data_IF_798345366217
#
_entry.id   IF_798345366217
#
_cell.length_a   1.000
_cell.length_b   1.000
_cell.length_c   1.000
_cell.angle_alpha   90.00
_cell.angle_beta   90.00
_cell.angle_gamma   90.00
#
_symmetry.space_group_name_H-M   'P 1'
#
loop_
_entity.id
_entity.type
_entity.pdbx_description
1 polymer ?
#
# COMPACT_ATOMS: atom_id res chain seq x y z
N UNK A 1 3.50 -3.22 29.60
CA UNK A 1 2.51 -2.62 28.43
C UNK A 1 2.02 -3.94 28.01
N UNK A 2 2.65 -5.16 28.08
CA UNK A 2 2.09 -6.45 27.50
C UNK A 2 1.95 -7.41 28.87
N UNK A 3 0.41 -7.49 28.95
CA UNK A 3 0.05 -8.50 30.05
C UNK A 3 -0.93 -9.86 29.17
N UNK A 4 -1.61 -10.04 30.31
CA UNK A 4 -2.65 -11.75 30.09
C UNK A 4 -3.94 -10.52 29.39
N UNK A 5 -4.16 -9.29 29.35
CA UNK A 5 -5.02 -8.55 28.13
C UNK A 5 -4.80 -8.11 27.34
N UNK A 6 -3.70 -8.67 26.80
CA UNK A 6 -2.99 -7.99 25.56
C UNK A 6 -3.56 -9.23 24.19
N UNK A 7 -3.66 -8.33 22.90
CA UNK A 7 -3.80 -9.42 22.42
C UNK A 7 -2.98 -8.98 21.66
N UNK A 8 -1.72 -10.14 20.74
CA UNK A 8 -0.99 -9.27 19.99
C UNK A 8 -0.86 -10.18 19.09
N UNK A 9 -1.06 -9.32 17.63
CA UNK A 9 -1.09 -9.84 16.12
C UNK A 9 0.17 -9.92 15.57
N UNK A 10 0.40 -10.84 14.96
CA UNK A 10 2.14 -10.70 14.27
C UNK A 10 1.56 -11.46 13.05
N UNK A 11 2.34 -10.26 11.84
CA UNK A 11 2.17 -11.38 10.49
C UNK A 11 3.01 -11.19 9.84
N UNK A 12 2.80 -12.39 9.30
CA UNK A 12 4.35 -12.31 8.27
C UNK A 12 3.83 -13.58 6.98
N UNK A 13 4.20 -13.02 5.85
CA UNK A 13 4.13 -13.95 5.03
C UNK A 13 4.59 -15.68 4.80
N UNK A 14 5.81 -15.56 5.26
CA UNK A 14 6.68 -17.05 5.56
C UNK A 14 5.97 -17.66 6.71
N UNK A 15 5.74 -16.97 7.57
CA UNK A 15 5.76 -17.26 8.91
C UNK A 15 6.99 -17.79 10.13
N UNK A 16 7.99 -17.04 9.28
CA UNK A 16 9.47 -17.66 9.73
C UNK A 16 10.84 -16.86 10.30
N UNK A 17 9.97 -15.48 10.03
CA UNK A 17 10.67 -14.09 10.34
C UNK A 17 11.25 -14.04 11.64
N UNK A 18 12.52 -14.06 12.05
CA UNK A 18 12.82 -14.41 13.81
C UNK A 18 12.75 -13.59 14.15
N UNK A 19 12.58 -12.28 13.98
CA UNK A 19 12.35 -11.25 14.80
C UNK A 19 10.96 -11.13 15.36
N UNK A 20 9.82 -11.39 13.99
CA UNK A 20 8.73 -11.67 14.74
C UNK A 20 8.44 -12.49 15.30
N UNK A 21 8.63 -14.07 15.38
CA UNK A 21 8.77 -15.28 16.47
C UNK A 21 9.34 -14.51 17.69
N UNK A 22 10.75 -14.11 17.91
CA UNK A 22 11.31 -13.59 19.33
C UNK A 22 10.03 -12.87 19.89
N UNK A 23 9.40 -11.60 19.21
CA UNK A 23 8.61 -10.30 19.91
C UNK A 23 7.12 -11.48 20.26
N UNK A 24 6.76 -12.64 19.58
CA UNK A 24 5.37 -13.35 19.62
C UNK A 24 5.83 -14.16 21.08
N UNK A 25 7.12 -15.08 20.86
CA UNK A 25 7.61 -15.88 22.22
C UNK A 25 7.62 -15.18 23.45
N UNK A 26 7.89 -13.58 23.22
CA UNK A 26 8.33 -13.01 24.61
C UNK A 26 6.66 -12.14 24.94
N UNK A 27 5.97 -11.83 24.39
CA UNK A 27 4.73 -11.39 24.39
C UNK A 27 3.20 -12.79 25.08
N UNK A 28 3.95 -13.66 24.27
CA UNK A 28 3.45 -15.28 25.29
C UNK A 28 4.41 -15.53 26.63
N UNK A 29 5.23 -15.54 26.97
CA UNK A 29 6.18 -15.38 28.26
C UNK A 29 5.56 -14.35 29.48
N UNK A 30 4.74 -12.84 28.71
CA UNK A 30 4.20 -11.72 29.63
C UNK A 30 2.31 -12.47 29.82
N UNK A 31 2.16 -13.36 28.93
CA UNK A 31 0.63 -14.01 28.95
C UNK A 31 -0.35 -13.64 28.17
N UNK A 32 0.48 -12.86 26.94
CA UNK A 32 -0.35 -11.75 25.85
C UNK A 32 -1.13 -13.28 25.04
N UNK A 33 -2.28 -13.34 24.76
CA UNK A 33 -2.84 -14.00 23.44
C UNK A 33 -2.35 -13.94 22.11
N UNK A 34 -2.06 -14.18 21.33
CA UNK A 34 -1.06 -14.24 20.37
C UNK A 34 -2.06 -14.71 18.96
N UNK A 35 -1.83 -13.66 17.86
CA UNK A 35 -3.19 -14.43 16.40
C UNK A 35 -2.05 -14.06 15.92
N UNK A 36 -1.80 -15.37 14.84
CA UNK A 36 -1.05 -14.80 13.57
C UNK A 36 -1.24 -14.65 12.38
N UNK A 37 -1.11 -13.84 11.33
CA UNK A 37 -1.79 -13.83 10.54
C UNK A 37 -0.56 -14.02 9.19
N UNK A 38 -0.63 -15.38 8.29
CA UNK A 38 0.34 -16.10 7.77
C UNK A 38 -0.11 -16.65 6.77
N UNK A 39 0.37 -16.79 5.59
CA UNK A 39 0.34 -17.64 3.97
C UNK A 39 1.10 -18.66 4.39
N UNK A 40 2.46 -19.44 4.78
CA UNK A 40 2.98 -20.60 4.70
C UNK A 40 2.13 -21.30 5.87
N UNK A 41 1.42 -22.32 5.53
CA UNK A 41 0.83 -23.30 6.45
C UNK A 41 2.17 -24.15 7.03
N UNK A 42 1.73 -24.80 8.67
CA UNK A 42 2.70 -25.13 9.29
C UNK A 42 3.84 -24.40 9.48
N UNK A 43 3.96 -23.05 9.46
CA UNK A 43 5.02 -21.92 9.51
C UNK A 43 5.27 -22.61 10.87
N UNK A 44 6.42 -22.02 11.86
CA UNK A 44 6.55 -21.33 13.18
C UNK A 44 5.83 -20.79 13.73
N UNK A 45 5.37 -19.44 13.52
CA UNK A 45 4.60 -18.81 13.75
C UNK A 45 3.00 -19.42 13.80
N UNK A 46 2.79 -20.31 12.68
CA UNK A 46 1.54 -20.80 12.66
C UNK A 46 1.35 -21.86 13.77
N UNK A 47 2.60 -22.52 14.05
CA UNK A 47 2.63 -23.05 14.96
C UNK A 47 2.41 -23.12 16.91
N UNK A 48 2.97 -21.93 17.03
CA UNK A 48 3.57 -21.52 18.16
C UNK A 48 2.28 -20.24 18.46
N UNK A 49 1.14 -19.75 17.78
CA UNK A 49 0.59 -18.71 17.45
C UNK A 49 -0.83 -19.54 18.42
N UNK A 50 -1.72 -18.97 19.63
CA UNK A 50 -2.84 -19.27 19.63
C UNK A 50 -4.02 -19.37 18.79
N UNK A 51 -4.11 -18.19 18.01
CA UNK A 51 -5.00 -18.48 17.00
C UNK A 51 -4.27 -18.42 15.36
N UNK A 52 -4.73 -18.84 14.37
CA UNK A 52 -4.08 -18.71 13.29
C UNK A 52 -5.27 -17.82 12.01
N UNK A 53 -4.66 -16.92 11.34
CA UNK A 53 -5.54 -16.71 9.85
C UNK A 53 -4.55 -16.92 8.84
N UNK A 54 -4.89 -17.95 8.19
CA UNK A 54 -4.24 -18.04 6.86
C UNK A 54 -4.87 -16.85 5.64
N UNK A 55 -3.97 -16.07 4.59
CA UNK A 55 -3.36 -15.41 3.83
C UNK A 55 -4.09 -16.01 2.22
N UNK A 56 -3.97 -17.39 2.63
CA UNK A 56 -4.10 -18.43 1.24
C UNK A 56 -4.07 -18.01 -0.47
N UNK A 57 -2.84 -16.98 -0.01
CA UNK A 57 -2.28 -16.08 -1.18
C UNK A 57 -1.48 -16.91 -2.13
N UNK A 58 -1.22 -18.42 -2.01
CA UNK A 58 -0.21 -19.34 -2.69
C UNK A 58 0.84 -19.25 -2.29
N UNK A 59 1.73 -19.88 -3.07
CA UNK A 59 3.33 -19.49 -2.94
C UNK A 59 4.39 -18.19 -3.21
N UNK A 60 4.26 -17.29 -2.66
CA UNK A 60 4.82 -15.93 -3.03
C UNK A 60 6.48 -16.72 -3.00
N UNK A 61 7.08 -16.65 -4.78
CA UNK A 61 7.95 -17.01 -5.27
C UNK A 61 9.03 -15.61 -5.08
N UNK A 62 8.93 -14.32 -5.50
CA UNK A 62 9.41 -13.32 -5.50
C UNK A 62 9.76 -12.97 -4.23
N UNK A 63 11.18 -12.68 -4.08
CA UNK A 63 11.68 -11.85 -3.00
C UNK A 63 10.63 -10.32 -2.31
N UNK A 64 10.65 -9.81 -3.66
CA UNK A 64 9.64 -8.53 -3.41
C UNK A 64 7.93 -8.75 -3.58
N UNK A 65 8.28 -8.81 -2.26
CA UNK A 65 5.82 -9.39 -2.18
C UNK A 65 5.54 -8.19 -2.95
N UNK A 66 3.73 -8.93 -3.89
CA UNK A 66 3.17 -8.36 -4.34
C UNK A 66 1.81 -9.15 -4.02
N UNK A 67 1.36 -10.35 -4.07
CA UNK A 67 0.09 -10.50 -3.76
C UNK A 67 0.18 -11.12 -2.15
N UNK A 68 1.13 -11.25 -1.74
CA UNK A 68 1.07 -11.52 -0.34
C UNK A 68 0.54 -10.58 0.38
N UNK A 69 1.35 -9.30 0.03
CA UNK A 69 1.19 -7.93 0.95
C UNK A 69 -0.51 -7.68 0.69
N UNK A 70 -1.11 -7.82 -0.38
CA UNK A 70 -2.49 -7.39 -0.44
C UNK A 70 -3.53 -8.56 0.03
N UNK A 71 -3.18 -10.08 -0.12
CA UNK A 71 -4.00 -11.09 0.93
C UNK A 71 -3.99 -10.46 2.15
N UNK A 72 -2.76 -9.96 2.71
CA UNK A 72 -2.83 -9.79 4.41
C UNK A 72 -3.39 -8.60 4.66
N UNK A 73 -3.20 -7.27 3.65
CA UNK A 73 -4.51 -5.99 3.95
C UNK A 73 -5.73 -6.63 4.01
N UNK A 74 -5.95 -7.90 2.78
CA UNK A 74 -7.60 -8.07 2.83
C UNK A 74 -8.10 -8.89 4.13
N UNK A 75 -6.93 -9.31 4.84
CA UNK A 75 -7.39 -10.57 6.09
C UNK A 75 -7.69 -9.32 7.52
N UNK A 76 -6.78 -8.02 7.28
CA UNK A 76 -6.41 -7.33 8.67
C UNK A 76 -7.79 -6.69 8.14
N UNK A 77 -8.75 -6.48 6.92
CA UNK A 77 -9.98 -5.53 7.05
C UNK A 77 -10.93 -6.66 7.34
N UNK A 78 -10.57 -7.87 7.13
CA UNK A 78 -11.98 -8.76 7.22
C UNK A 78 -12.07 -8.88 8.83
N UNK A 79 -10.68 -8.99 9.62
CA UNK A 79 -10.47 -9.10 11.00
C UNK A 79 -10.50 -8.07 11.85
N UNK A 80 -10.72 -6.54 10.95
CA UNK A 80 -11.20 -5.56 11.27
C UNK A 80 -12.65 -5.36 11.54
N UNK A 81 -13.09 -5.61 10.40
CA UNK A 81 -14.84 -5.74 10.31
C UNK A 81 -15.13 -6.69 11.45
N UNK A 82 -14.42 -7.55 11.14
CA UNK A 82 -15.33 -8.54 12.41
C UNK A 82 -15.21 -8.50 14.05
N UNK A 83 -14.06 -7.78 13.98
CA UNK A 83 -14.27 -6.90 15.42
C UNK A 83 -14.83 -6.09 16.08
N UNK A 84 -15.11 -5.50 14.52
CA UNK A 84 -16.10 -3.78 14.87
C UNK A 84 -17.34 -4.21 14.95
N UNK A 85 -17.54 -5.57 14.41
CA UNK A 85 -18.96 -6.10 14.12
C UNK A 85 -19.63 -6.61 16.36
N UNK A 86 -18.43 -7.52 16.46
CA UNK A 86 -18.54 -7.89 17.88
C UNK A 86 -18.59 -7.39 19.04
N UNK A 87 -17.88 -5.91 18.64
CA UNK A 87 -17.54 -5.05 19.86
C UNK A 87 -18.91 -4.18 19.48
N UNK A 88 -20.01 -4.29 18.72
CA UNK A 88 -21.01 -3.41 18.51
C UNK A 88 -20.53 -1.66 17.72
N UNK A 89 -19.38 -1.95 17.32
CA UNK A 89 -19.12 -0.90 16.69
C UNK A 89 -19.24 -0.52 15.14
N UNK A 90 -19.83 -1.47 13.99
CA UNK A 90 -20.21 -1.52 12.65
C UNK A 90 -21.85 -2.24 12.67
N UNK A 91 -22.57 -1.46 12.16
CA UNK A 91 -23.87 -2.14 12.26
C UNK A 91 -23.72 -3.27 10.69
N UNK A 92 -24.75 -4.05 10.50
CA UNK A 92 -24.72 -5.27 10.04
C UNK A 92 -24.87 -4.72 8.10
N UNK A 93 -25.48 -3.47 8.33
CA UNK A 93 -25.49 -2.65 6.89
C UNK A 93 -24.25 -2.29 6.29
N UNK A 94 -23.56 -1.55 7.37
CA UNK A 94 -22.43 -1.20 6.53
C UNK A 94 -21.41 -2.53 6.45
N UNK A 95 -21.22 -3.39 7.60
CA UNK A 95 -20.71 -4.88 7.40
C UNK A 95 -20.94 -5.35 6.04
N UNK A 96 -22.12 -5.58 5.10
CA UNK A 96 -22.80 -5.71 4.19
C UNK A 96 -22.45 -5.25 2.99
N UNK A 97 -22.22 -3.94 3.05
CA UNK A 97 -21.80 -2.79 1.77
C UNK A 97 -20.24 -3.20 1.67
N UNK A 98 -19.92 -2.83 2.98
CA UNK A 98 -18.01 -3.50 3.01
C UNK A 98 -17.56 -4.88 2.07
N UNK A 99 -18.23 -4.86 2.45
CA UNK A 99 -17.63 -6.75 1.74
C UNK A 99 -18.55 -6.99 0.54
N UNK A 100 -19.49 -6.43 0.04
CA UNK A 100 -19.79 -6.38 -1.36
C UNK A 100 -18.79 -5.55 -2.22
N UNK A 101 -17.85 -4.11 -1.88
CA UNK A 101 -16.76 -3.26 -2.57
C UNK A 101 -15.62 -4.83 -2.03
N UNK A 102 -15.47 -5.34 -1.38
CA UNK A 102 -14.07 -6.68 -1.31
C UNK A 102 -14.43 -7.60 -2.38
N UNK A 103 -15.62 -8.21 -2.56
CA UNK A 103 -16.29 -9.08 -3.67
C UNK A 103 -15.49 -8.48 -4.75
N UNK A 104 -16.08 -7.25 -5.44
CA UNK A 104 -15.85 -6.67 -6.50
C UNK A 104 -14.26 -6.45 -6.32
N UNK A 105 -13.42 -6.63 -5.52
CA UNK A 105 -11.95 -5.73 -5.75
C UNK A 105 -11.21 -6.96 -6.99
N UNK A 106 -11.46 -8.45 -7.30
CA UNK A 106 -10.78 -9.26 -8.27
C UNK A 106 -11.04 -8.57 -9.55
N UNK A 107 -12.60 -8.27 -9.87
CA UNK A 107 -12.35 -7.46 -10.93
C UNK A 107 -12.00 -6.28 -11.42
N UNK A 108 -11.86 -5.44 -10.13
CA UNK A 108 -11.00 -4.21 -10.45
C UNK A 108 -9.68 -3.97 -10.85
N UNK A 109 -9.31 -5.32 -10.06
CA UNK A 109 -7.26 -5.30 -10.13
C UNK A 109 -7.24 -5.82 -11.47
N UNK A 110 -8.35 -6.81 -11.95
CA UNK A 110 -8.37 -6.54 -13.77
C UNK A 110 -8.53 -5.82 -14.82
N UNK A 111 -9.41 -4.83 -14.37
CA UNK A 111 -9.56 -3.44 -14.79
C UNK A 111 -7.89 -3.14 -14.69
N UNK A 112 -7.38 -2.75 -13.94
CA UNK A 112 -6.14 -2.34 -13.54
C UNK A 112 -5.14 -2.70 -14.68
N UNK A 113 -5.11 -4.38 -14.23
CA UNK A 113 -4.27 -5.23 -15.26
C UNK A 113 -4.39 -4.96 -17.06
N UNK A 114 -5.58 -4.78 -17.20
CA UNK A 114 -5.83 -3.99 -18.79
C UNK A 114 -5.13 -2.89 -19.41
N UNK A 115 -4.92 -2.11 -18.25
CA UNK A 115 -4.49 -0.79 -18.59
C UNK A 115 -2.69 -0.96 -18.33
N UNK A 116 -2.07 -1.68 -17.93
CA UNK A 116 -0.60 -2.23 -17.99
C UNK A 116 0.29 -1.42 -19.31
N UNK A 117 -0.30 -1.55 -20.89
CA UNK A 117 0.18 -0.45 -21.82
C UNK A 117 0.50 1.20 -21.20
N UNK A 118 -0.57 1.26 -20.34
CA UNK A 118 -0.43 3.08 -19.90
C UNK A 118 1.12 3.06 -18.86
N UNK A 119 0.75 2.15 -18.08
CA UNK A 119 2.15 2.21 -17.04
C UNK A 119 3.14 2.04 -17.41
N UNK A 120 3.22 0.77 -18.97
CA UNK A 120 4.94 1.07 -19.07
C UNK A 120 4.78 2.39 -20.26
N UNK A 121 4.08 2.79 -20.85
CA UNK A 121 4.68 3.90 -21.39
C UNK A 121 4.91 5.17 -20.11
N UNK A 122 4.50 5.53 -18.95
CA UNK A 122 4.60 6.04 -17.92
C UNK A 122 5.35 5.94 -16.92
N UNK A 123 6.29 4.56 -17.56
CA UNK A 123 7.68 3.82 -17.04
C UNK A 123 9.04 4.85 -17.83
N UNK A 124 8.36 4.45 -19.20
CA UNK A 124 9.35 5.00 -20.10
C UNK A 124 9.78 6.70 -20.12
N UNK A 125 8.44 7.54 -19.86
CA UNK A 125 8.42 8.73 -19.70
C UNK A 125 8.83 8.78 -18.39
N UNK A 126 9.66 8.41 -17.62
CA UNK A 126 9.85 8.64 -16.14
C UNK A 126 11.34 7.70 -15.53
N UNK A 127 12.06 7.09 -16.91
CA UNK A 127 12.87 6.46 -16.20
C UNK A 127 14.26 7.43 -16.13
N UNK A 128 14.19 8.13 -16.54
CA UNK A 128 15.43 9.05 -16.34
C UNK A 128 15.61 10.09 -15.12
N UNK A 129 14.41 10.03 -13.90
CA UNK A 129 14.45 10.17 -13.25
C UNK A 129 15.46 9.36 -11.58
N UNK A 130 15.99 10.66 -11.13
CA UNK A 130 17.62 10.14 -10.24
C UNK A 130 16.70 9.64 -9.08
N UNK A 131 15.39 10.41 -8.32
CA UNK A 131 15.15 10.41 -6.99
C UNK A 131 13.84 10.25 -7.28
N UNK A 132 12.94 9.31 -6.50
CA UNK A 132 11.47 9.48 -6.68
C UNK A 132 11.16 9.57 -5.31
N UNK A 133 9.84 10.79 -5.03
CA UNK A 133 9.04 10.93 -3.98
C UNK A 133 8.10 10.21 -4.35
N UNK A 134 7.34 9.53 -2.88
CA UNK A 134 6.23 8.80 -3.08
C UNK A 134 5.04 10.26 -1.72
N UNK A 135 4.03 10.47 -2.08
CA UNK A 135 3.53 11.75 -1.52
C UNK A 135 2.15 11.22 -1.20
N UNK A 136 1.59 11.35 -0.30
CA UNK A 136 0.10 11.30 -0.04
C UNK A 136 -0.30 11.64 1.28
N UNK A 137 -1.85 10.95 1.54
CA UNK A 137 -2.41 11.69 2.95
C UNK A 137 -3.09 10.22 3.92
N UNK A 138 -3.10 10.14 4.85
CA UNK A 138 -3.54 9.73 5.63
C UNK A 138 -3.39 7.63 4.85
N UNK A 139 -4.30 7.08 4.07
CA UNK A 139 -3.80 5.96 3.80
C UNK A 139 -3.07 5.74 2.46
N UNK A 140 -3.40 6.89 1.81
CA UNK A 140 -2.71 7.04 0.47
C UNK A 140 -1.08 7.06 1.00
N UNK A 141 -0.83 8.13 1.87
CA UNK A 141 0.81 7.83 2.49
C UNK A 141 0.77 6.40 2.66
N UNK A 142 0.37 5.74 3.43
CA UNK A 142 0.89 4.21 4.01
C UNK A 142 0.54 2.92 2.66
N UNK A 143 -0.11 3.44 1.46
CA UNK A 143 0.52 2.53 0.50
C UNK A 143 1.41 3.15 -0.68
N UNK A 144 1.51 4.62 -0.21
CA UNK A 144 3.18 5.12 -0.79
C UNK A 144 4.21 4.34 -0.85
N UNK A 145 4.53 4.19 0.81
CA UNK A 145 5.70 3.17 1.59
C UNK A 145 5.49 2.05 0.72
N UNK A 146 4.56 1.52 0.54
CA UNK A 146 5.03 -0.03 -0.16
C UNK A 146 5.40 0.38 -1.83
N UNK A 147 4.70 1.25 -2.49
CA UNK A 147 5.21 1.50 -4.00
C UNK A 147 6.72 1.69 -3.85
N UNK A 148 7.19 3.02 -2.71
CA UNK A 148 8.53 3.20 -2.70
C UNK A 148 9.24 2.33 -1.95
N UNK A 149 8.76 1.45 -1.45
CA UNK A 149 9.56 0.11 -1.26
C UNK A 149 10.05 -1.09 -2.35
N UNK A 150 8.91 -1.48 -3.02
CA UNK A 150 8.95 -2.08 -4.79
C UNK A 150 10.09 -1.17 -5.57
N UNK A 151 10.18 0.16 -5.71
CA UNK A 151 10.76 0.97 -6.11
C UNK A 151 11.96 0.30 -6.18
N UNK A 152 12.47 0.37 -4.95
CA UNK A 152 14.03 0.06 -3.98
C UNK A 152 13.81 -1.40 -4.33
N UNK A 153 13.48 -1.94 -4.35
CA UNK A 153 13.81 -3.74 -4.06
C UNK A 153 14.27 -4.31 -5.43
N UNK A 154 13.41 -3.80 -6.43
CA UNK A 154 13.13 -4.41 -8.04
C UNK A 154 14.39 -3.39 -9.21
N UNK A 155 13.59 -1.77 -8.86
CA UNK A 155 14.43 -1.39 -9.87
C UNK A 155 16.13 -0.48 -9.25
N UNK A 156 16.14 -0.65 -8.14
CA UNK A 156 17.29 -0.17 -7.11
C UNK A 156 17.45 1.72 -7.59
N UNK A 157 16.33 1.89 -7.46
CA UNK A 157 15.96 3.49 -7.56
C UNK A 157 16.11 3.77 -5.90
N UNK A 158 16.45 5.31 -5.90
CA UNK A 158 16.41 5.92 -4.59
C UNK A 158 15.26 6.20 -4.57
N UNK A 159 14.49 6.05 -3.59
CA UNK A 159 12.76 6.20 -3.79
C UNK A 159 12.59 7.03 -1.79
N UNK A 160 11.94 7.69 -1.75
CA UNK A 160 11.14 7.75 -0.23
C UNK A 160 10.13 8.38 -0.56
N UNK A 161 9.67 7.45 0.60
CA UNK A 161 7.69 8.14 0.81
C UNK A 161 7.45 8.80 2.00
N UNK A 162 6.79 10.31 1.83
CA UNK A 162 6.82 11.09 2.63
C UNK A 162 5.09 11.73 3.09
N UNK A 163 4.71 11.29 4.20
CA UNK A 163 3.63 12.30 4.38
C UNK A 163 3.26 13.75 3.69
N UNK A 164 2.46 13.74 3.12
CA UNK A 164 2.40 15.15 2.19
C UNK A 164 2.49 16.73 2.55
N UNK A 165 2.24 16.65 4.06
CA UNK A 165 2.06 17.52 4.71
C UNK A 165 3.32 17.76 5.32
N UNK A 166 4.06 16.84 5.48
CA UNK A 166 5.91 16.91 6.19
C UNK A 166 6.85 17.36 5.29
N UNK A 167 6.70 17.34 3.85
CA UNK A 167 7.68 17.86 2.89
C UNK A 167 8.35 18.89 3.29
N UNK A 168 7.31 20.37 3.46
CA UNK A 168 7.74 21.38 3.90
C UNK A 168 8.86 21.54 4.94
N UNK A 169 8.94 20.42 5.78
CA UNK A 169 9.63 20.41 6.98
C UNK A 169 11.42 20.19 6.73
N UNK A 170 11.85 19.75 5.58
CA UNK A 170 13.20 19.32 5.27
C UNK A 170 12.82 18.71 4.33
N UNK A 171 12.35 17.74 3.54
CA UNK A 171 12.52 16.88 2.28
C UNK A 171 12.30 17.69 1.21
N UNK A 172 11.78 18.70 1.24
CA UNK A 172 10.91 19.75 0.06
C UNK A 172 12.28 19.99 -1.05
N UNK A 173 13.77 20.56 0.20
CA UNK A 173 15.04 20.92 0.01
C UNK A 173 15.57 20.08 -1.54
N UNK A 174 15.21 19.06 -1.09
CA UNK A 174 15.72 17.65 -2.48
C UNK A 174 15.18 17.72 -3.62
N UNK A 175 14.35 18.28 -3.65
CA UNK A 175 13.20 18.26 -4.98
C UNK A 175 13.83 19.35 -6.29
N UNK A 176 14.03 18.33 -7.62
CA UNK A 176 14.54 19.85 -8.25
C UNK A 176 13.91 18.80 -9.03
N UNK A 177 14.55 19.76 -11.19
CA UNK A 177 13.79 19.13 -12.31
C UNK A 177 13.63 17.84 -12.37
N UNK A 178 14.56 17.11 -12.10
CA UNK A 178 14.82 15.33 -12.33
C UNK A 178 13.91 15.00 -11.44
N UNK A 179 13.31 15.37 -10.37
CA UNK A 179 12.83 14.50 -9.34
C UNK A 179 11.50 14.03 -9.87
N UNK A 180 10.64 12.71 -10.03
CA UNK A 180 9.69 12.07 -9.93
C UNK A 180 8.90 12.40 -8.77
N UNK A 181 7.61 12.97 -8.08
CA UNK A 181 6.96 12.30 -7.56
C UNK A 181 5.77 12.06 -7.73
N UNK A 182 5.83 10.79 -7.42
CA UNK A 182 4.42 9.69 -7.51
C UNK A 182 3.48 10.22 -6.34
N UNK A 183 2.03 11.57 -6.47
CA UNK A 183 0.85 11.33 -5.47
C UNK A 183 0.20 10.48 -6.01
N UNK A 184 0.04 9.98 -4.91
CA UNK A 184 -1.43 9.07 -3.97
C UNK A 184 -2.31 9.94 -3.65
N UNK A 185 -3.87 9.99 -4.76
CA UNK A 185 -4.75 10.62 -4.54
C UNK A 185 -6.28 10.39 -4.52
N UNK A 186 -6.28 8.98 -3.64
CA UNK A 186 -7.76 8.77 -3.52
C UNK A 186 -8.46 9.00 -2.18
N UNK A 187 -8.17 9.85 -1.58
CA UNK A 187 -9.44 10.15 -0.41
C UNK A 187 -9.74 10.95 -0.41
N UNK A 188 -10.81 11.62 -0.98
CA UNK A 188 -11.85 12.98 -1.35
C UNK A 188 -12.01 13.70 -0.54
N UNK A 189 -11.76 13.56 0.50
CA UNK A 189 -11.64 14.42 2.28
C UNK A 189 -10.39 15.17 2.25
N UNK A 190 -9.08 14.32 1.67
CA UNK A 190 -8.18 15.15 1.45
C UNK A 190 -7.45 15.53 0.69
N UNK A 191 -8.66 15.74 -0.48
CA UNK A 191 -8.32 16.23 -1.77
C UNK A 191 -7.19 17.59 -1.62
N UNK A 192 -7.79 18.36 -1.34
CA UNK A 192 -7.25 20.03 -1.91
C UNK A 192 -6.49 19.86 -1.02
N UNK A 193 -5.81 19.56 0.56
CA UNK A 193 -4.69 19.33 0.86
C UNK A 193 -3.70 18.50 0.15
N UNK A 194 -3.41 17.25 -0.43
CA UNK A 194 -2.84 16.86 -1.31
C UNK A 194 -2.25 17.72 -2.19
N UNK A 195 -3.22 18.10 -2.68
CA UNK A 195 -3.30 18.95 -4.34
C UNK A 195 -2.28 20.01 -3.68
N UNK A 196 -2.23 20.87 -2.49
CA UNK A 196 -1.86 22.06 -2.34
C UNK A 196 -0.15 21.41 -2.42
N UNK A 197 0.16 20.45 -1.61
CA UNK A 197 1.63 19.95 -2.02
C UNK A 197 2.18 19.31 -2.83
N UNK A 198 1.07 19.04 -3.56
CA UNK A 198 1.58 18.67 -5.35
C UNK A 198 2.14 20.23 -5.92
N UNK A 199 1.37 21.04 -5.77
CA UNK A 199 1.62 22.42 -6.04
C UNK A 199 2.97 22.96 -5.69
N UNK A 200 3.06 22.78 -4.06
CA UNK A 200 4.60 22.75 -3.76
C UNK A 200 5.52 22.10 -4.62
N UNK A 201 5.77 20.93 -4.38
CA UNK A 201 6.37 20.21 -5.02
C UNK A 201 6.50 20.68 -6.96
N UNK A 202 5.65 20.96 -7.50
CA UNK A 202 5.74 21.46 -8.89
C UNK A 202 6.80 22.81 -8.84
N UNK A 203 6.12 23.66 -7.75
CA UNK A 203 6.80 24.83 -8.12
C UNK A 203 8.45 24.69 -7.80
N UNK A 204 8.73 23.40 -7.32
CA UNK A 204 10.28 23.28 -7.37
C UNK A 204 10.67 22.88 -8.81
N UNK A 205 10.49 22.20 -9.93
CA UNK A 205 10.17 21.89 -10.95
C UNK A 205 9.59 20.12 -11.06
N UNK A 206 9.59 19.83 -9.66
CA UNK A 206 9.45 18.55 -10.21
C UNK A 206 8.12 17.83 -10.80
N UNK A 207 8.76 16.79 -11.90
CA UNK A 207 7.51 15.82 -12.45
C UNK A 207 6.69 15.18 -11.45
N UNK A 208 5.02 15.36 -12.07
CA UNK A 208 4.06 14.84 -10.90
C UNK A 208 3.54 13.59 -11.67
N UNK A 209 4.07 12.59 -11.41
CA UNK A 209 2.74 11.36 -11.77
C UNK A 209 1.66 11.18 -10.77
N UNK A 210 0.50 11.33 -10.73
CA UNK A 210 -0.64 11.21 -9.67
C UNK A 210 -1.32 10.03 -10.51
N UNK A 211 -1.77 9.00 -8.49
CA UNK A 211 -2.69 8.00 -9.05
C UNK A 211 -3.87 8.45 -8.09
N UNK A 212 -4.70 8.51 -8.44
CA UNK A 212 -6.58 8.44 -8.86
C UNK A 212 -7.68 7.59 -9.04
N UNK A 213 -8.99 8.34 -8.38
CA UNK A 213 -9.80 7.36 -8.44
C UNK A 213 -10.20 8.03 -9.79
N UNK A 214 -10.67 7.25 -10.94
CA UNK A 214 -11.40 7.73 -11.91
C UNK A 214 -13.18 8.25 -11.73
N UNK A 215 -13.08 9.30 -12.28
CA UNK A 215 -14.06 10.47 -12.18
C UNK A 215 -13.46 12.12 -11.22
N UNK A 216 -12.36 11.95 -10.79
CA UNK A 216 -11.36 13.00 -10.48
C UNK A 216 -10.52 13.58 -11.80
N UNK A 217 -11.07 14.38 -12.58
CA UNK A 217 -10.56 14.79 -13.51
C UNK A 217 -9.87 16.29 -12.91
N UNK A 218 -9.98 16.66 -11.87
CA UNK A 218 -10.00 17.46 -11.44
C UNK A 218 -8.34 17.72 -11.39
N UNK A 219 -7.57 16.39 -10.95
CA UNK A 219 -6.23 16.41 -10.59
C UNK A 219 -5.42 16.27 -12.31
N UNK A 220 -6.12 16.06 -13.25
CA UNK A 220 -4.93 16.70 -14.55
C UNK A 220 -4.33 18.44 -14.32
N UNK A 221 -5.54 19.03 -13.68
CA UNK A 221 -4.32 21.12 -13.92
C UNK A 221 -3.82 20.54 -13.14
N UNK A 222 -3.11 19.59 -11.86
CA UNK A 222 -1.82 19.92 -10.84
C UNK A 222 -0.72 18.78 -11.30
N UNK A 223 -1.10 17.20 -11.90
CA UNK A 223 -0.53 16.77 -12.10
C UNK A 223 0.12 16.48 -13.94
N UNK A 224 1.08 15.97 -14.24
CA UNK A 224 1.52 16.06 -15.76
C UNK A 224 1.47 14.54 -16.20
N UNK A 225 0.88 13.81 -15.36
CA UNK A 225 0.15 12.54 -15.91
C UNK A 225 -0.37 12.08 -14.53
N UNK A 226 -1.47 11.25 -15.20
CA UNK A 226 -2.43 10.93 -14.36
C UNK A 226 -2.64 8.80 -14.56
N UNK A 227 -2.51 8.41 -13.50
CA UNK A 227 -2.97 6.63 -13.79
C UNK A 227 -4.34 7.14 -12.86
N UNK A 228 -5.35 6.66 -13.39
CA UNK A 228 -6.55 6.27 -13.08
C UNK A 228 -7.41 4.46 -12.53
N UNK A 229 -7.12 4.42 -11.28
CA UNK A 229 -7.84 2.93 -10.70
C UNK A 229 -8.99 3.53 -10.83
N UNK A 230 -10.20 2.12 -10.90
CA UNK A 230 -11.89 2.17 -11.26
C UNK A 230 -12.26 2.63 -9.49
N UNK A 231 -13.23 3.09 -9.15
CA UNK A 231 -14.10 3.53 -7.88
C UNK A 231 -14.20 2.41 -7.48
N UNK A 232 -13.83 2.60 -6.32
CA UNK A 232 -14.43 1.58 -5.08
C UNK A 232 -14.59 2.35 -3.97
N UNK A 233 -15.15 1.88 -2.92
CA UNK A 233 -14.91 2.30 -1.15
C UNK A 233 -13.19 2.83 -0.84
N UNK A 234 -13.74 3.92 -0.21
CA UNK A 234 -12.59 5.02 0.57
C UNK A 234 -11.34 4.19 0.93
N UNK A 235 -11.96 3.40 1.76
CA UNK A 235 -11.19 1.93 2.72
C UNK A 235 -10.70 1.27 1.92
N UNK A 236 -10.64 0.76 0.57
CA UNK A 236 -10.71 -0.23 -0.11
C UNK A 236 -9.32 -0.01 -1.17
N UNK A 237 -9.84 1.78 -1.72
CA UNK A 237 -8.47 2.40 -2.56
C UNK A 237 -7.03 2.09 -2.37
N UNK A 238 -6.82 2.54 -1.48
CA UNK A 238 -5.06 1.47 -1.33
C UNK A 238 -4.99 0.39 -1.67
N UNK A 239 -5.80 -0.66 -1.72
CA UNK A 239 -5.35 -2.16 -2.27
C UNK A 239 -5.40 -1.42 -3.96
N UNK A 240 -6.42 -1.12 -4.71
CA UNK A 240 -6.27 -0.88 -5.76
C UNK A 240 -5.27 0.18 -6.34
N UNK A 241 -5.04 1.19 -5.41
CA UNK A 241 -3.89 2.01 -5.86
C UNK A 241 -2.14 1.34 -5.46
N UNK A 242 -2.11 0.60 -4.79
CA UNK A 242 -0.67 -0.42 -4.56
C UNK A 242 -0.67 -0.77 -6.38
N UNK A 243 -1.52 -1.81 -6.56
CA UNK A 243 -1.18 -2.22 -7.87
C UNK A 243 -0.66 -1.47 -9.42
N UNK A 244 -0.90 -0.65 -9.46
CA UNK A 244 -0.06 0.24 -10.41
C UNK A 244 1.32 0.90 -9.90
N UNK A 245 1.76 0.69 -9.03
CA UNK A 245 2.86 1.22 -8.34
C UNK A 245 3.84 -0.13 -8.28
N UNK A 246 3.05 -1.65 -8.05
CA UNK A 246 4.02 -2.48 -8.00
C UNK A 246 4.20 -2.63 -9.49
N UNK A 247 3.10 -2.51 -10.68
CA UNK A 247 3.57 -2.67 -12.13
C UNK A 247 4.64 -1.36 -12.54
N UNK A 248 4.80 -0.02 -11.92
CA UNK A 248 5.27 0.74 -12.05
C UNK A 248 6.90 0.44 -11.76
N UNK A 249 7.09 -0.21 -10.31
CA UNK A 249 8.51 -0.48 -10.08
C UNK A 249 8.67 -1.50 -11.18
N UNK A 250 7.84 -2.59 -11.42
CA UNK A 250 8.54 -3.84 -12.50
C UNK A 250 8.76 -3.47 -13.70
N UNK A 251 8.35 -2.68 -14.19
CA UNK A 251 8.57 -2.16 -15.70
C UNK A 251 9.43 -1.01 -15.55
N UNK A 252 9.49 -0.57 -14.44
CA UNK A 252 11.27 0.30 -14.51
C UNK A 252 12.40 -0.28 -14.79
N UNK A 253 12.29 -1.51 -13.37
CA UNK A 253 13.31 -2.47 -13.55
C UNK A 253 13.86 -3.05 -14.64
N UNK A 254 12.66 -3.66 -15.79
CA UNK A 254 12.65 -4.00 -16.98
C UNK A 254 13.53 -2.99 -18.13
N UNK A 255 13.11 -2.01 -17.94
CA UNK A 255 13.86 -0.71 -19.07
C UNK A 255 15.73 -0.43 -18.27
N UNK A 256 15.84 -1.09 -16.93
CA UNK A 256 16.74 -0.15 -16.02
C UNK A 256 17.94 -1.66 -17.19
N UNK A 257 17.40 -2.99 -16.75
CA UNK A 257 18.38 -4.24 -16.10
C UNK A 257 18.13 -4.94 -17.37
N UNK A 258 17.46 -4.80 -18.82
CA UNK A 258 17.27 -5.32 -19.78
C UNK A 258 17.44 -4.56 -21.12
#
# INVERSE_FOLDING_TARGET
LIDDKTLMIVVSQSGETADTLAAMRLAKEKGARVMGIVNAVGSSIAREADDVLYTLAGPEIAVASTKAFSAQVVAMYLLTIHLAQELGKMDEKTTMEIKGYMEELPSLVNNILAKVPVIQRLTQKYIGSKNVFYIGRGLDYIVGMEGSLKLKEIAYLHSEPYAAGELKHGPIALIEDTTLVVGIVTQEELFEKTVSNIREVKARGARVLAIAMEGNKEIEKYADDVFYIPRTHWMLAPLLANIPQQLFAYYMACLLYT
#
